data_IF_516688113663
#
_entry.id   IF_516688113663
#
_cell.length_a   1.000
_cell.length_b   1.000
_cell.length_c   1.000
_cell.angle_alpha   90.00
_cell.angle_beta   90.00
_cell.angle_gamma   90.00
#
_symmetry.space_group_name_H-M   'P 1'
#
loop_
_entity.id
_entity.type
_entity.pdbx_description
1 polymer ?
#
# COMPACT_ATOMS: atom_id res chain seq x y z
N UNK A 1 24.94 2.19 -18.74
CA UNK A 1 25.67 1.70 -17.21
C UNK A 1 24.08 2.00 -16.70
N UNK A 2 23.37 0.43 -16.34
CA UNK A 2 22.11 0.85 -15.79
C UNK A 2 22.09 1.04 -14.11
N UNK A 3 21.96 2.10 -14.07
CA UNK A 3 21.51 2.48 -12.45
C UNK A 3 20.49 1.26 -11.98
N UNK A 4 20.97 0.64 -10.81
CA UNK A 4 20.39 -0.35 -10.12
C UNK A 4 20.15 0.16 -8.93
N UNK A 5 18.64 0.06 -8.24
CA UNK A 5 18.55 0.74 -6.65
C UNK A 5 18.83 0.13 -6.05
N UNK A 6 19.37 0.54 -5.07
CA UNK A 6 20.34 -0.01 -3.66
C UNK A 6 18.74 -0.73 -2.93
N UNK A 7 19.61 -1.80 -2.42
CA UNK A 7 17.61 -2.49 -1.82
C UNK A 7 17.77 -1.95 -0.04
N UNK A 8 16.48 -1.48 0.17
CA UNK A 8 15.91 -0.94 1.49
C UNK A 8 16.92 -1.28 2.40
N UNK A 9 17.49 -3.07 2.58
CA UNK A 9 18.04 -3.43 3.71
C UNK A 9 19.63 -2.53 3.69
N UNK A 10 20.49 -2.40 2.34
CA UNK A 10 21.27 -1.44 2.35
C UNK A 10 21.48 -0.59 2.86
N UNK A 11 20.31 0.50 2.64
CA UNK A 11 20.26 1.77 3.07
C UNK A 11 20.14 1.76 4.59
N UNK A 12 19.13 0.94 5.12
CA UNK A 12 18.83 0.94 6.48
C UNK A 12 20.15 0.94 7.53
N UNK A 13 21.11 -0.15 6.47
CA UNK A 13 22.62 -0.41 7.45
C UNK A 13 23.56 0.55 7.46
N UNK A 14 23.27 1.10 6.15
CA UNK A 14 24.52 2.28 6.15
C UNK A 14 24.06 3.41 6.55
N UNK A 15 23.04 3.92 6.80
CA UNK A 15 22.53 4.69 7.72
C UNK A 15 22.71 4.35 9.25
N UNK A 16 22.25 3.66 10.07
CA UNK A 16 22.82 3.03 11.08
C UNK A 16 24.03 2.75 11.64
N UNK A 17 24.99 2.39 10.46
CA UNK A 17 26.04 2.54 10.64
C UNK A 17 26.70 3.96 10.99
N UNK A 18 26.30 5.19 9.94
CA UNK A 18 26.40 6.11 10.19
C UNK A 18 26.34 6.82 11.65
N UNK A 19 24.69 6.81 12.21
CA UNK A 19 24.53 7.11 12.87
C UNK A 19 25.26 6.79 14.19
N UNK A 20 25.82 5.13 14.11
CA UNK A 20 26.89 5.01 15.08
C UNK A 20 28.16 5.46 15.12
N UNK A 21 28.24 6.16 14.33
CA UNK A 21 29.88 7.09 14.04
C UNK A 21 30.81 6.78 13.04
N UNK A 22 30.51 4.99 12.90
CA UNK A 22 31.73 4.91 11.30
C UNK A 22 31.67 6.12 10.44
N UNK A 23 33.16 5.77 9.88
CA UNK A 23 33.28 6.77 8.57
C UNK A 23 32.91 6.82 7.38
N UNK A 24 32.59 7.56 6.93
CA UNK A 24 31.57 6.97 5.39
C UNK A 24 32.24 6.44 4.48
N UNK A 25 33.92 6.70 4.50
CA UNK A 25 34.51 5.77 3.76
C UNK A 25 34.75 4.47 3.68
N UNK A 26 34.39 3.82 5.05
CA UNK A 26 34.55 2.61 5.52
C UNK A 26 32.82 1.93 5.06
N UNK A 27 31.88 3.28 5.30
CA UNK A 27 30.45 2.55 4.45
C UNK A 27 30.13 2.34 3.32
N UNK A 28 30.93 3.30 2.46
CA UNK A 28 31.63 2.82 0.85
C UNK A 28 31.97 1.86 0.52
N UNK A 29 33.09 1.51 1.03
CA UNK A 29 33.69 0.01 1.22
C UNK A 29 32.74 -1.55 1.63
N UNK A 30 32.07 -1.21 2.79
CA UNK A 30 31.54 -2.20 3.02
C UNK A 30 30.31 -2.36 2.70
N UNK A 31 29.70 -1.09 2.00
CA UNK A 31 28.19 -1.48 1.52
C UNK A 31 28.03 -1.37 -0.07
N UNK A 32 29.05 -0.55 -0.32
CA UNK A 32 29.01 -0.54 -1.66
C UNK A 32 28.12 0.67 -2.60
N UNK A 33 28.41 1.81 -1.55
CA UNK A 33 27.29 2.52 -1.67
C UNK A 33 28.12 3.60 -1.77
N UNK A 34 27.67 4.80 -3.09
CA UNK A 34 28.42 6.14 -2.93
C UNK A 34 27.95 6.92 -1.54
N UNK A 35 29.10 7.97 -1.81
CA UNK A 35 28.77 9.07 -0.32
C UNK A 35 27.72 9.87 -0.50
N UNK A 36 27.76 10.10 -2.14
CA UNK A 36 26.35 11.15 -2.45
C UNK A 36 24.73 10.31 -1.93
N UNK A 37 24.95 9.48 -2.34
CA UNK A 37 23.88 8.55 -1.94
C UNK A 37 23.71 8.23 -0.28
N UNK A 38 24.40 7.92 0.72
CA UNK A 38 24.63 8.11 2.09
C UNK A 38 24.12 9.11 2.46
N UNK A 39 24.81 10.29 1.90
CA UNK A 39 23.84 11.72 2.59
C UNK A 39 22.45 12.19 2.38
N UNK A 40 22.12 11.75 0.72
CA UNK A 40 20.76 11.98 0.28
C UNK A 40 20.24 10.94 0.78
N UNK A 41 20.15 9.88 1.70
CA UNK A 41 19.17 9.36 2.45
C UNK A 41 18.60 9.71 3.59
N UNK A 42 19.83 10.34 4.23
CA UNK A 42 20.39 11.45 5.76
C UNK A 42 19.00 12.24 5.69
N UNK A 43 19.37 12.90 4.48
CA UNK A 43 18.94 13.92 4.16
C UNK A 43 17.31 13.85 4.02
N UNK A 44 17.06 13.14 3.04
CA UNK A 44 15.52 12.25 3.04
C UNK A 44 14.69 11.64 4.47
N UNK A 45 15.64 11.04 5.50
CA UNK A 45 14.87 10.89 6.63
C UNK A 45 14.79 12.07 7.72
N UNK A 46 16.20 13.10 7.37
CA UNK A 46 15.54 14.19 8.56
C UNK A 46 14.72 15.29 7.70
N UNK A 47 14.28 14.84 6.46
CA UNK A 47 13.08 15.81 6.20
C UNK A 47 11.56 15.42 6.15
N UNK A 48 11.53 13.78 5.78
CA UNK A 48 10.48 12.98 5.17
C UNK A 48 10.08 11.74 6.53
N UNK A 49 10.85 11.74 7.27
CA UNK A 49 11.16 10.75 8.37
C UNK A 49 11.03 9.07 7.83
N UNK A 50 11.34 9.35 6.36
CA UNK A 50 11.14 7.97 5.95
C UNK A 50 12.34 7.44 5.04
N UNK A 51 12.22 6.02 4.48
CA UNK A 51 13.45 5.89 3.32
C UNK A 51 12.59 5.52 2.50
N UNK A 52 11.36 5.30 2.29
CA UNK A 52 10.33 5.30 0.77
C UNK A 52 10.66 5.99 -0.51
N UNK A 53 10.35 5.13 -1.18
CA UNK A 53 10.81 5.88 -2.47
C UNK A 53 9.75 6.99 -2.57
N UNK A 54 10.27 8.22 -2.57
CA UNK A 54 9.38 9.30 -2.89
C UNK A 54 8.32 8.85 -4.34
N UNK A 55 6.96 8.33 -4.28
CA UNK A 55 6.88 8.44 -5.26
C UNK A 55 6.83 9.92 -6.40
N UNK A 56 7.49 10.10 -7.07
CA UNK A 56 7.48 11.42 -8.13
C UNK A 56 6.31 10.69 -9.04
N UNK A 57 5.32 11.34 -8.13
CA UNK A 57 3.95 11.23 -8.98
C UNK A 57 4.34 12.30 -10.38
N UNK A 58 4.17 11.45 -11.44
CA UNK A 58 4.37 12.24 -12.64
C UNK A 58 3.30 13.55 -12.81
N UNK A 59 3.09 14.21 -11.85
CA UNK A 59 2.37 14.85 -11.87
C UNK A 59 2.37 15.73 -13.54
N UNK A 60 2.12 15.40 -14.44
CA UNK A 60 1.03 15.79 -15.68
C UNK A 60 0.35 16.68 -15.35
N UNK A 61 0.43 17.97 -15.07
CA UNK A 61 -0.57 18.73 -14.43
C UNK A 61 -1.75 18.56 -14.92
N UNK A 62 -2.99 18.27 -14.16
CA UNK A 62 -3.96 16.97 -14.08
C UNK A 62 -4.98 18.53 -14.59
N UNK A 63 -5.04 17.82 -15.85
CA UNK A 63 -6.30 18.51 -17.35
C UNK A 63 -7.61 18.45 -16.74
N UNK A 64 -7.67 19.64 -15.96
CA UNK A 64 -8.74 20.55 -15.07
C UNK A 64 -9.70 20.13 -15.93
N UNK A 65 -10.84 18.83 -15.44
CA UNK A 65 -12.23 17.99 -16.24
C UNK A 65 -13.24 19.46 -16.51
N UNK A 66 -13.60 19.87 -17.05
CA UNK A 66 -14.24 20.52 -17.47
C UNK A 66 -15.91 20.45 -16.73
N UNK A 67 -16.42 21.55 -15.65
CA UNK A 67 -17.63 21.12 -14.80
C UNK A 67 -18.50 20.38 -15.62
N UNK A 68 -19.28 20.27 -16.79
CA UNK A 68 -19.71 19.68 -17.19
C UNK A 68 -19.67 17.94 -17.41
N UNK A 69 -18.75 17.60 -17.64
CA UNK A 69 -17.98 16.41 -17.44
C UNK A 69 -17.84 15.52 -16.40
N UNK A 70 -17.53 16.34 -15.27
CA UNK A 70 -17.87 15.73 -13.90
C UNK A 70 -19.36 15.95 -13.51
N UNK A 71 -19.89 16.73 -13.56
CA UNK A 71 -21.11 16.48 -13.50
C UNK A 71 -22.26 14.91 -14.05
N UNK A 72 -22.02 14.56 -15.34
CA UNK A 72 -21.81 13.57 -15.75
C UNK A 72 -21.62 12.65 -15.29
N UNK A 73 -20.34 12.12 -14.62
CA UNK A 73 -19.88 11.42 -14.01
C UNK A 73 -20.49 11.23 -12.67
N UNK A 74 -20.05 12.31 -12.04
CA UNK A 74 -21.16 12.08 -10.59
C UNK A 74 -22.89 11.47 -10.83
N UNK A 75 -23.02 12.06 -12.08
CA UNK A 75 -25.04 11.26 -12.53
C UNK A 75 -24.47 9.82 -12.79
N UNK A 76 -23.40 9.30 -13.63
CA UNK A 76 -23.00 8.09 -14.06
C UNK A 76 -23.08 7.27 -12.53
N UNK A 77 -22.32 8.00 -11.09
CA UNK A 77 -21.81 7.07 -10.28
C UNK A 77 -22.76 6.77 -9.03
N UNK A 78 -24.06 7.89 -9.60
CA UNK A 78 -25.36 7.90 -8.86
C UNK A 78 -26.13 7.09 -9.08
N UNK A 79 -26.24 6.84 -10.48
CA UNK A 79 -26.97 6.04 -11.09
C UNK A 79 -26.47 4.47 -11.46
N UNK A 80 -25.56 4.13 -10.81
CA UNK A 80 -24.61 2.54 -10.85
C UNK A 80 -24.54 2.62 -9.35
N UNK A 81 -24.82 2.36 -8.67
CA UNK A 81 -24.77 1.46 -7.46
C UNK A 81 -23.50 0.82 -7.30
N UNK A 82 -22.21 1.12 -7.90
CA UNK A 82 -21.19 0.24 -8.19
C UNK A 82 -21.52 -1.65 -7.40
N UNK A 83 -20.85 -2.75 -8.04
CA UNK A 83 -21.49 -3.57 -7.95
C UNK A 83 -20.63 -4.19 -6.61
N UNK A 84 -19.58 -3.28 -6.05
CA UNK A 84 -18.72 -3.00 -5.52
C UNK A 84 -19.62 -2.46 -3.98
N UNK A 85 -20.02 -1.44 -4.71
CA UNK A 85 -21.55 -0.94 -2.77
C UNK A 85 -22.33 -1.75 -2.57
N UNK A 86 -22.83 -3.05 -3.98
CA UNK A 86 -23.70 -3.49 -3.70
C UNK A 86 -23.17 -5.06 -2.71
N UNK A 87 -22.03 -4.92 -2.82
CA UNK A 87 -21.54 -6.21 -2.19
C UNK A 87 -21.00 -5.84 -1.01
N UNK A 88 -20.75 -4.50 -0.52
CA UNK A 88 -20.30 -4.03 0.24
C UNK A 88 -21.49 -3.91 1.46
N UNK A 89 -22.59 -3.73 1.15
CA UNK A 89 -23.91 -3.35 1.68
C UNK A 89 -24.87 -4.73 1.63
N UNK A 90 -24.38 -5.85 1.09
CA UNK A 90 -24.86 -7.08 1.29
C UNK A 90 -24.28 -7.95 2.52
N UNK A 91 -22.70 -7.51 2.28
CA UNK A 91 -21.83 -7.93 3.56
C UNK A 91 -22.16 -7.04 4.44
N UNK A 92 -22.63 -5.93 4.29
CA UNK A 92 -22.56 -5.37 5.74
C UNK A 92 -24.18 -6.20 6.43
N UNK A 93 -25.03 -5.90 5.96
CA UNK A 93 -26.66 -6.75 6.11
C UNK A 93 -26.37 -8.15 6.86
N UNK A 94 -25.23 -8.89 6.43
CA UNK A 94 -25.25 -10.43 6.91
C UNK A 94 -24.38 -9.96 8.21
N UNK A 95 -23.61 -8.87 7.91
CA UNK A 95 -23.13 -8.93 9.46
C UNK A 95 -24.05 -8.63 10.47
N UNK A 96 -25.05 -7.07 10.51
CA UNK A 96 -25.74 -6.89 11.17
C UNK A 96 -26.84 -8.10 11.57
N UNK A 97 -27.45 -8.74 10.46
CA UNK A 97 -28.36 -10.13 10.57
C UNK A 97 -27.57 -11.10 11.23
N UNK A 98 -26.62 -11.31 11.18
CA UNK A 98 -25.88 -12.47 11.88
C UNK A 98 -26.66 -12.81 13.23
N UNK A 99 -27.48 -13.55 13.13
CA UNK A 99 -27.74 -14.19 14.00
C UNK A 99 -26.79 -15.42 13.44
N UNK A 100 -26.36 -16.41 13.99
CA UNK A 100 -25.43 -17.22 13.71
C UNK A 100 -25.96 -18.19 12.66
N UNK A 101 -25.80 -18.29 11.63
CA UNK A 101 -25.66 -19.61 10.43
C UNK A 101 -24.71 -20.40 11.07
N UNK A 102 -24.36 -21.38 12.23
CA UNK A 102 -23.92 -22.18 12.55
C UNK A 102 -24.92 -23.34 13.33
N UNK A 103 -25.94 -23.37 12.75
CA UNK A 103 -26.76 -23.87 13.18
C UNK A 103 -27.35 -25.20 11.96
N UNK A 104 -27.22 -24.61 10.64
CA UNK A 104 -27.75 -25.88 9.57
C UNK A 104 -26.99 -27.11 9.46
N UNK A 105 -25.49 -26.72 10.09
CA UNK A 105 -24.68 -28.06 9.59
C UNK A 105 -24.53 -29.07 10.47
N UNK A 106 -25.11 -28.63 11.79
CA UNK A 106 -25.26 -29.81 12.99
C UNK A 106 -26.62 -30.05 12.88
N UNK A 107 -27.78 -29.90 11.67
CA UNK A 107 -28.66 -30.54 11.60
C UNK A 107 -28.97 -31.65 10.62
N UNK A 108 -27.71 -31.37 9.26
CA UNK A 108 -27.83 -32.51 8.15
C UNK A 108 -26.75 -33.47 8.39
N UNK A 109 -26.46 -33.83 9.43
CA UNK A 109 -25.32 -34.72 9.61
C UNK A 109 -25.95 -35.91 10.81
N UNK A 110 -27.15 -36.19 10.76
CA UNK A 110 -27.44 -37.49 11.40
C UNK A 110 -28.70 -38.01 11.22
N UNK A 111 -29.50 -38.00 10.28
CA UNK A 111 -30.18 -38.53 9.55
C UNK A 111 -30.48 -39.46 8.26
N UNK A 112 -30.71 -40.95 8.33
CA UNK A 112 -30.38 -41.58 7.13
C UNK A 112 -29.53 -42.29 6.40
N UNK A 113 -28.52 -43.35 6.90
CA UNK A 113 -28.63 -44.62 6.15
C UNK A 113 -29.81 -45.88 6.99
N UNK A 114 -30.88 -46.05 6.74
CA UNK A 114 -31.66 -46.97 6.69
C UNK A 114 -31.06 -47.98 5.26
N UNK A 115 -30.55 -49.36 6.12
CA UNK A 115 -30.79 -50.34 4.81
C UNK A 115 -31.01 -51.51 5.81
#
# INVERSE_FOLDING_TARGET
>A
MVYKPHSSEVKLLALAALERGVAVPTIETLYGVDRRSIFRWKAQVESTFTLARQHSAMVGRPRAIPAPLLHVLTQLLDETPSERAERARLRAERVTNGRCVLSEYERAGTHDAGS
#
